data_IF_691511118704
#
_entry.id   IF_691511118704
#
_cell.length_a   1.000
_cell.length_b   1.000
_cell.length_c   1.000
_cell.angle_alpha   90.00
_cell.angle_beta   90.00
_cell.angle_gamma   90.00
#
_symmetry.space_group_name_H-M   'P 1'
#
loop_
_entity.id
_entity.type
_entity.pdbx_description
1 polymer ?
#
# COMPACT_ATOMS: atom_id res chain seq x y z
N UNK A 1 -24.03 -30.41 70.97
CA UNK A 1 -24.23 -30.95 68.83
C UNK A 1 -22.99 -30.84 68.64
N UNK A 2 -22.01 -31.41 68.11
CA UNK A 2 -20.14 -30.88 67.43
C UNK A 2 -20.96 -31.54 66.13
N UNK A 3 -21.26 -30.94 65.08
CA UNK A 3 -20.65 -31.11 64.09
C UNK A 3 -19.18 -31.01 63.27
N UNK A 4 -18.37 -31.99 63.30
CA UNK A 4 -17.44 -32.71 62.80
C UNK A 4 -17.42 -32.34 60.87
N UNK A 5 -16.93 -31.49 60.47
CA UNK A 5 -16.50 -31.08 59.09
C UNK A 5 -15.21 -32.13 58.65
N UNK A 6 -15.33 -32.71 57.93
CA UNK A 6 -13.93 -33.46 57.47
C UNK A 6 -13.73 -32.64 56.07
N UNK A 7 -11.87 -32.73 55.86
CA UNK A 7 -11.78 -32.45 54.46
C UNK A 7 -11.80 -33.20 53.22
N UNK A 8 -12.72 -32.46 52.70
CA UNK A 8 -12.63 -33.23 51.31
C UNK A 8 -11.14 -33.04 50.46
N UNK A 9 -10.59 -34.01 50.35
CA UNK A 9 -9.23 -34.06 49.57
C UNK A 9 -9.62 -34.77 48.30
N UNK A 10 -9.12 -33.78 47.36
CA UNK A 10 -9.38 -33.79 45.86
C UNK A 10 -8.22 -34.16 45.34
N UNK A 11 -8.05 -35.43 44.96
CA UNK A 11 -6.88 -36.34 43.96
C UNK A 11 -7.31 -35.37 42.63
N UNK A 12 -6.67 -34.77 42.43
CA UNK A 12 -6.21 -34.28 40.82
C UNK A 12 -5.42 -35.72 40.06
N UNK A 13 -6.14 -35.84 38.95
CA UNK A 13 -5.43 -36.56 37.87
C UNK A 13 -3.92 -36.62 37.43
N UNK A 14 -3.16 -37.16 37.85
CA UNK A 14 -2.05 -36.78 36.77
C UNK A 14 -2.52 -37.24 35.35
N UNK A 15 -2.28 -36.13 34.52
CA UNK A 15 -2.03 -36.32 33.30
C UNK A 15 -0.48 -36.23 33.06
N UNK A 16 -0.55 -37.38 32.68
CA UNK A 16 0.98 -37.97 31.79
C UNK A 16 0.46 -37.25 30.44
N UNK A 17 1.15 -35.82 30.00
CA UNK A 17 1.49 -35.11 28.83
C UNK A 17 2.24 -36.21 28.24
N UNK A 18 1.67 -37.52 27.35
CA UNK A 18 2.81 -37.80 26.09
C UNK A 18 3.28 -36.96 25.11
N UNK A 19 4.29 -36.32 25.00
CA UNK A 19 5.10 -35.37 23.89
C UNK A 19 4.73 -36.24 23.03
N UNK A 20 3.43 -36.06 22.09
CA UNK A 20 3.58 -36.50 21.00
C UNK A 20 4.70 -35.71 19.51
N UNK A 21 6.06 -36.20 19.80
CA UNK A 21 6.60 -35.14 19.18
C UNK A 21 5.61 -35.50 17.55
N UNK A 22 4.42 -34.14 17.19
CA UNK A 22 4.15 -34.52 15.73
C UNK A 22 5.52 -34.03 14.71
N UNK A 23 5.79 -34.95 14.51
CA UNK A 23 6.74 -34.83 13.00
C UNK A 23 6.12 -33.90 12.27
N UNK A 24 6.29 -32.82 12.14
CA UNK A 24 6.06 -32.03 10.58
C UNK A 24 6.05 -32.41 9.79
N UNK A 25 5.39 -32.98 9.11
CA UNK A 25 5.47 -33.31 7.64
C UNK A 25 5.99 -31.40 6.64
N UNK A 26 7.28 -32.35 6.78
CA UNK A 26 8.29 -31.25 6.04
C UNK A 26 7.82 -29.87 5.10
N UNK A 27 8.12 -28.61 5.47
CA UNK A 27 8.69 -27.54 5.38
C UNK A 27 8.33 -27.06 3.51
N UNK A 28 8.00 -28.33 2.42
CA UNK A 28 7.94 -28.16 1.17
C UNK A 28 6.88 -26.83 0.66
N UNK A 29 6.22 -26.68 1.62
CA UNK A 29 5.05 -25.90 0.88
C UNK A 29 5.36 -24.28 1.19
N UNK A 30 6.40 -24.06 1.79
CA UNK A 30 6.78 -22.48 2.55
C UNK A 30 8.14 -22.11 0.85
N UNK A 31 8.57 -23.25 0.68
CA UNK A 31 9.63 -23.14 -0.46
C UNK A 31 9.19 -22.34 -1.94
N UNK A 32 7.81 -23.20 -1.52
CA UNK A 32 7.40 -23.33 -2.87
C UNK A 32 6.66 -21.68 -3.09
N UNK A 33 5.90 -21.31 -2.42
CA UNK A 33 5.53 -19.90 -1.41
C UNK A 33 6.17 -19.17 -2.33
N UNK A 34 7.38 -19.04 -1.74
CA UNK A 34 8.66 -17.71 -1.83
C UNK A 34 9.15 -17.61 -2.85
N UNK A 35 8.78 -18.58 -3.83
CA UNK A 35 9.61 -18.77 -5.52
C UNK A 35 8.32 -18.20 -5.97
N UNK A 36 7.11 -18.32 -5.81
CA UNK A 36 5.83 -18.05 -6.53
C UNK A 36 5.90 -16.04 -6.27
N UNK A 37 6.22 -15.85 -5.42
CA UNK A 37 5.67 -14.38 -4.97
C UNK A 37 6.56 -13.54 -5.06
N UNK A 38 8.35 -14.21 -5.50
CA UNK A 38 9.50 -13.11 -6.07
C UNK A 38 8.92 -13.16 -7.61
N UNK A 39 8.65 -14.36 -8.43
CA UNK A 39 8.73 -14.28 -9.55
C UNK A 39 7.36 -13.33 -10.21
N UNK A 40 6.02 -13.09 -9.36
CA UNK A 40 5.28 -12.52 -9.23
C UNK A 40 5.69 -10.76 -9.50
N UNK A 41 6.68 -10.72 -7.72
CA UNK A 41 7.53 -9.41 -7.64
C UNK A 41 8.35 -9.05 -9.25
N UNK A 42 9.00 -9.56 -9.41
CA UNK A 42 9.97 -9.16 -10.71
C UNK A 42 8.89 -9.23 -11.86
N UNK A 43 8.33 -9.97 -12.24
CA UNK A 43 7.39 -10.13 -13.23
C UNK A 43 6.45 -8.46 -13.77
N UNK A 44 5.94 -7.97 -11.95
CA UNK A 44 5.32 -6.58 -11.77
C UNK A 44 6.51 -5.69 -12.02
N UNK A 45 7.45 -5.99 -11.31
CA UNK A 45 8.77 -4.11 -11.23
C UNK A 45 9.04 -4.47 -12.57
N UNK A 46 9.50 -5.49 -13.64
CA UNK A 46 9.33 -5.32 -14.89
C UNK A 46 8.58 -4.73 -15.99
N UNK A 47 6.98 -5.04 -15.37
CA UNK A 47 5.95 -4.40 -16.70
C UNK A 47 5.97 -2.65 -15.92
N UNK A 48 5.99 -2.67 -14.61
CA UNK A 48 6.42 -0.95 -14.23
C UNK A 48 7.71 -0.63 -15.34
N UNK A 49 8.83 -0.93 -14.76
CA UNK A 49 10.34 -0.95 -15.69
C UNK A 49 9.80 -0.42 -16.77
N UNK A 50 8.98 -1.20 -17.60
CA UNK A 50 8.46 -1.21 -19.17
C UNK A 50 8.04 -0.03 -19.55
N UNK A 51 6.87 0.52 -18.86
CA UNK A 51 5.80 1.56 -18.84
C UNK A 51 6.52 2.71 -18.23
N UNK A 52 7.47 2.86 -17.71
CA UNK A 52 8.48 4.39 -17.48
C UNK A 52 9.61 4.09 -18.51
N UNK A 53 10.19 3.50 -19.06
CA UNK A 53 10.70 3.16 -20.40
C UNK A 53 10.60 4.12 -21.96
N UNK A 54 9.13 4.14 -21.88
CA UNK A 54 8.28 5.08 -22.88
C UNK A 54 8.77 6.41 -22.55
N UNK A 55 9.36 7.12 -22.96
CA UNK A 55 9.81 8.27 -22.26
C UNK A 55 8.66 9.60 -23.18
N UNK A 56 7.60 9.58 -22.54
CA UNK A 56 6.68 10.66 -22.46
C UNK A 56 7.01 11.21 -21.32
N UNK A 57 7.44 13.12 -21.56
CA UNK A 57 7.35 13.86 -20.84
C UNK A 57 6.95 13.83 -18.98
N UNK A 58 6.64 13.18 -18.17
CA UNK A 58 6.26 12.73 -16.89
C UNK A 58 5.36 13.90 -16.56
N UNK A 59 4.02 13.77 -16.88
CA UNK A 59 2.97 14.41 -16.18
C UNK A 59 3.17 15.08 -14.69
N UNK A 60 2.62 15.80 -14.72
CA UNK A 60 2.46 16.50 -13.00
C UNK A 60 2.01 15.41 -12.00
N UNK A 61 2.74 14.88 -11.52
CA UNK A 61 2.16 14.34 -10.11
C UNK A 61 2.54 12.62 -10.36
N UNK A 62 3.00 12.58 -11.58
CA UNK A 62 2.99 10.99 -12.08
C UNK A 62 4.69 10.40 -11.63
N UNK A 63 5.29 11.00 -11.76
CA UNK A 63 6.42 10.36 -10.96
C UNK A 63 6.85 10.27 -9.47
N UNK A 64 5.68 11.05 -8.70
CA UNK A 64 5.63 10.83 -7.16
C UNK A 64 4.82 9.73 -7.23
N UNK A 65 3.36 9.52 -7.89
CA UNK A 65 2.33 9.04 -8.08
C UNK A 65 2.89 7.47 -7.86
N UNK A 66 4.32 6.97 -9.17
CA UNK A 66 4.84 5.56 -9.66
C UNK A 66 5.25 5.50 -8.70
N UNK A 67 6.61 6.49 -7.75
CA UNK A 67 7.15 6.22 -6.81
C UNK A 67 6.48 5.82 -5.55
N UNK A 68 5.24 6.43 -5.14
CA UNK A 68 4.59 5.77 -4.25
C UNK A 68 3.97 4.44 -4.36
N UNK A 69 3.75 3.93 -5.29
CA UNK A 69 2.77 2.20 -5.54
C UNK A 69 4.46 1.81 -5.62
N UNK A 70 5.97 2.11 -6.22
CA UNK A 70 7.07 1.40 -5.94
C UNK A 70 7.23 1.31 -4.96
N UNK A 71 7.01 2.32 -3.62
CA UNK A 71 7.37 1.63 -2.05
C UNK A 71 6.37 0.71 -1.86
N UNK A 72 5.29 1.34 -1.85
CA UNK A 72 4.21 -0.13 -1.08
C UNK A 72 3.96 -1.14 -2.07
N UNK A 73 4.51 -1.44 -3.30
CA UNK A 73 5.11 -2.63 -3.83
C UNK A 73 6.12 -3.62 -3.13
N UNK A 74 7.69 -2.60 -2.64
CA UNK A 74 8.32 -3.14 -1.91
C UNK A 74 8.37 -3.31 -0.36
N UNK A 75 7.63 -2.64 0.11
CA UNK A 75 7.28 -2.54 1.53
C UNK A 75 6.56 -3.75 1.20
N UNK A 76 5.38 -4.16 1.07
CA UNK A 76 4.74 -5.42 0.77
C UNK A 76 5.63 -6.80 0.54
N UNK A 77 6.18 -6.40 -0.37
CA UNK A 77 7.54 -7.75 -0.22
C UNK A 77 7.97 -7.93 1.00
N UNK A 78 8.85 -6.75 1.20
CA UNK A 78 9.17 -7.08 2.84
C UNK A 78 8.60 -7.48 3.82
N UNK A 79 6.90 -7.49 3.54
CA UNK A 79 6.40 -7.93 4.97
C UNK A 79 5.78 -9.30 4.60
N UNK A 80 6.00 -9.66 3.24
CA UNK A 80 5.65 -10.98 2.86
C UNK A 80 7.33 -11.63 3.45
N UNK A 81 8.61 -11.25 2.88
CA UNK A 81 9.55 -11.77 3.56
C UNK A 81 9.65 -12.08 5.09
N UNK A 82 9.51 -11.21 5.73
CA UNK A 82 9.21 -11.19 7.02
C UNK A 82 8.23 -12.24 7.95
N UNK A 83 7.22 -12.89 6.82
CA UNK A 83 6.09 -13.82 7.56
C UNK A 83 5.06 -13.23 7.67
N UNK A 84 4.75 -11.87 7.24
CA UNK A 84 3.19 -11.37 6.67
C UNK A 84 2.56 -11.75 6.28
N UNK A 85 2.87 -12.87 5.24
CA UNK A 85 1.91 -13.14 3.91
C UNK A 85 0.86 -13.77 4.17
N UNK A 86 0.84 -14.64 5.61
CA UNK A 86 -0.45 -14.95 5.60
C UNK A 86 -1.80 -14.10 6.08
N UNK A 87 -1.48 -12.87 6.58
CA UNK A 87 -3.06 -11.68 6.39
C UNK A 87 -3.38 -11.55 5.35
N UNK A 88 -2.35 -11.72 4.07
CA UNK A 88 -3.02 -10.55 3.22
C UNK A 88 -3.76 -11.35 1.65
N UNK A 89 -4.67 -11.98 1.49
CA UNK A 89 -4.84 -12.64 0.55
C UNK A 89 -5.63 -11.77 -1.10
N UNK A 90 -5.70 -10.71 -0.46
CA UNK A 90 -6.27 -9.76 -0.94
C UNK A 90 -4.67 -9.02 -1.87
N UNK A 91 -3.86 -9.02 -1.56
CA UNK A 91 -2.34 -7.80 -1.99
C UNK A 91 -2.30 -8.37 -3.66
N UNK A 92 -2.84 -9.79 -4.03
CA UNK A 92 -2.66 -9.60 -5.86
C UNK A 92 -3.58 -9.29 -6.38
N UNK A 93 -4.94 -9.49 -5.86
CA UNK A 93 -6.47 -8.55 -6.39
C UNK A 93 -5.96 -6.50 -6.27
N UNK A 94 -5.48 -6.34 -5.20
CA UNK A 94 -4.79 -5.14 -4.99
C UNK A 94 -3.95 -4.37 -6.25
N UNK A 95 -3.08 -5.52 -7.11
CA UNK A 95 -1.79 -4.75 -7.68
C UNK A 95 -2.80 -5.10 -8.88
N UNK A 96 -3.34 -5.83 -9.37
CA UNK A 96 -4.55 -5.39 -10.60
C UNK A 96 -5.12 -4.15 -10.10
N UNK A 97 -5.85 -4.10 -9.57
CA UNK A 97 -6.74 -2.70 -9.60
C UNK A 97 -5.62 -1.58 -9.59
N UNK A 98 -4.73 -1.26 -8.91
CA UNK A 98 -3.54 -0.13 -8.97
C UNK A 98 -3.32 -0.37 -10.88
N UNK A 99 -2.76 -1.75 -11.25
CA UNK A 99 -2.25 -1.27 -13.12
C UNK A 99 -3.66 -1.16 -13.77
N UNK A 100 -4.86 -1.15 -13.51
CA UNK A 100 -6.05 -1.16 -13.93
C UNK A 100 -6.17 0.64 -13.46
N UNK A 101 -6.10 1.18 -12.61
CA UNK A 101 -6.09 2.58 -12.41
C UNK A 101 -5.19 3.86 -13.01
N UNK A 102 -3.65 3.18 -13.03
CA UNK A 102 -2.85 3.63 -13.89
C UNK A 102 -3.44 3.57 -15.66
N UNK A 103 -3.72 2.78 -15.75
CA UNK A 103 -4.17 2.95 -17.24
C UNK A 103 -5.12 3.75 -17.23
N UNK A 104 -5.89 3.84 -16.24
CA UNK A 104 -7.27 4.71 -16.52
C UNK A 104 -7.29 6.37 -16.05
N UNK A 105 -6.00 6.35 -15.43
CA UNK A 105 -5.44 7.63 -15.21
C UNK A 105 -4.73 8.21 -16.31
N UNK A 106 -3.41 7.09 -17.13
CA UNK A 106 -3.35 7.67 -18.37
C UNK A 106 -4.10 8.39 -19.92
N UNK A 107 -5.46 7.51 -19.67
CA UNK A 107 -6.41 7.78 -20.80
C UNK A 107 -7.64 8.63 -20.18
N UNK A 108 -7.48 9.19 -18.84
CA UNK A 108 -8.21 10.68 -18.78
C UNK A 108 -8.01 12.05 -18.72
N UNK A 109 -8.92 12.74 -19.03
CA UNK A 109 -8.69 13.98 -19.82
C UNK A 109 -7.38 14.95 -19.50
N UNK A 110 -6.68 15.67 -20.26
CA UNK A 110 -5.31 15.73 -19.56
C UNK A 110 -6.20 16.74 -18.25
N UNK A 111 -7.18 17.56 -18.01
CA UNK A 111 -7.44 18.73 -17.04
C UNK A 111 -7.85 17.84 -15.69
N UNK A 112 -7.82 16.53 -15.94
CA UNK A 112 -7.94 16.05 -14.54
C UNK A 112 -6.92 15.05 -14.17
N UNK A 113 -6.16 14.34 -15.30
CA UNK A 113 -4.83 13.85 -14.47
C UNK A 113 -3.96 14.14 -13.47
N UNK A 114 -3.57 15.22 -13.56
CA UNK A 114 -2.98 15.70 -11.84
C UNK A 114 -3.53 15.52 -10.83
N UNK A 115 -5.21 16.11 -10.90
CA UNK A 115 -5.49 15.57 -9.82
C UNK A 115 -5.42 13.83 -9.52
N UNK A 116 -6.06 13.21 -10.20
CA UNK A 116 -5.65 11.44 -10.37
C UNK A 116 -4.42 11.13 -9.94
N UNK A 117 -3.69 11.20 -10.63
CA UNK A 117 -2.33 11.67 -9.94
C UNK A 117 -1.81 11.73 -8.61
N UNK A 118 -2.28 12.62 -8.42
CA UNK A 118 -1.97 12.99 -7.04
C UNK A 118 -2.86 11.95 -5.88
N UNK A 119 -4.10 11.51 -6.57
CA UNK A 119 -4.62 10.47 -5.73
C UNK A 119 -3.98 9.22 -5.58
N UNK A 120 -3.63 9.05 -6.50
CA UNK A 120 -2.97 7.80 -6.76
C UNK A 120 -2.18 7.33 -5.67
N UNK A 121 -0.94 8.83 -5.83
CA UNK A 121 0.46 9.16 -5.06
C UNK A 121 -0.27 9.01 -3.44
N UNK A 122 -0.93 9.70 -3.11
CA UNK A 122 -1.43 9.34 -2.13
C UNK A 122 -1.87 7.96 -1.23
N UNK A 123 -2.64 7.17 -2.17
CA UNK A 123 -2.69 6.43 -1.79
C UNK A 123 -1.95 4.77 -1.85
N UNK A 124 -0.70 5.44 -2.44
CA UNK A 124 0.60 4.63 -2.78
C UNK A 124 1.16 4.84 -1.46
N UNK A 125 1.93 5.79 -1.19
CA UNK A 125 2.63 6.85 -0.01
C UNK A 125 1.80 5.97 1.32
N UNK A 126 0.42 6.32 1.18
CA UNK A 126 -0.36 5.55 2.71
C UNK A 126 -0.03 4.37 2.88
N UNK A 127 -0.82 3.44 1.81
CA UNK A 127 0.00 2.17 2.15
C UNK A 127 1.24 1.66 2.35
N UNK A 128 2.29 2.51 1.29
CA UNK A 128 3.94 1.71 2.28
C UNK A 128 3.54 2.41 3.86
N UNK A 129 3.75 3.38 4.35
CA UNK A 129 3.72 3.85 4.99
C UNK A 129 2.96 2.73 6.39
N UNK A 130 1.81 3.05 5.90
CA UNK A 130 0.87 1.90 6.86
C UNK A 130 1.36 0.49 6.53
N UNK A 131 2.17 -0.34 5.32
CA UNK A 131 2.99 -1.73 4.75
C UNK A 131 4.09 -1.46 6.25
N UNK A 132 4.90 -0.63 6.48
CA UNK A 132 6.29 -0.07 6.98
C UNK A 132 6.02 -0.13 8.64
N UNK A 133 4.44 0.27 8.86
CA UNK A 133 4.47 0.35 9.97
C UNK A 133 4.24 -1.12 10.83
N UNK A 134 3.68 -1.56 9.89
CA UNK A 134 3.04 -3.37 9.98
C UNK A 134 4.58 -4.05 10.27
N UNK A 135 5.46 -3.84 9.76
CA UNK A 135 6.45 -4.44 9.65
C UNK A 135 7.63 -4.12 10.76
N UNK A 136 7.38 -3.28 11.47
CA UNK A 136 7.98 -2.32 12.16
C UNK A 136 6.98 -2.51 13.88
N UNK A 137 5.54 -3.07 13.32
CA UNK A 137 4.82 -3.86 14.54
C UNK A 137 5.23 -5.29 14.77
N UNK A 138 5.54 -5.81 14.00
CA UNK A 138 6.08 -7.34 13.67
C UNK A 138 7.24 -7.69 14.76
N UNK A 139 8.50 -6.29 14.15
CA UNK A 139 9.48 -6.68 14.77
C UNK A 139 9.84 -6.02 16.20
N UNK A 140 8.74 -5.69 17.28
CA UNK A 140 8.38 -5.04 18.41
C UNK A 140 7.19 -5.57 19.00
N UNK A 141 7.15 -7.08 18.71
CA UNK A 141 5.93 -8.05 19.26
C UNK A 141 4.43 -7.50 19.80
N UNK A 142 3.86 -6.72 18.27
CA UNK A 142 2.69 -6.37 18.09
C UNK A 142 2.27 -4.63 18.91
N UNK A 143 3.31 -3.72 19.50
CA UNK A 143 3.07 -3.23 20.19
C UNK A 143 2.08 -1.96 19.36
N UNK A 144 2.47 -1.79 18.52
CA UNK A 144 1.91 -0.41 17.30
C UNK A 144 0.64 -0.41 16.51
N UNK A 145 0.23 -2.01 15.95
CA UNK A 145 -0.76 -2.24 15.37
C UNK A 145 -1.93 -1.39 14.84
N UNK A 146 -2.50 -0.34 16.35
CA UNK A 146 -3.21 0.13 15.75
C UNK A 146 -3.28 1.13 15.28
N UNK A 147 -2.11 1.86 15.28
CA UNK A 147 -1.71 3.39 14.66
C UNK A 147 -0.99 3.02 13.09
N UNK A 148 -0.84 1.68 12.68
CA UNK A 148 -0.47 1.60 11.20
C UNK A 148 -1.79 2.12 9.87
N UNK A 149 -2.56 1.95 10.38
CA UNK A 149 -3.48 2.76 9.18
C UNK A 149 -3.68 4.45 9.54
N UNK A 150 -3.81 4.76 10.60
CA UNK A 150 -3.64 6.31 11.10
C UNK A 150 -2.27 6.41 10.45
N UNK A 151 -0.97 6.15 10.47
CA UNK A 151 0.16 6.96 9.92
C UNK A 151 0.08 6.66 8.48
N UNK A 152 -0.68 5.36 8.21
CA UNK A 152 -1.06 5.38 6.65
C UNK A 152 -1.42 6.25 5.92
N UNK A 153 -2.84 6.66 6.61
CA UNK A 153 -3.82 8.06 6.13
C UNK A 153 -2.87 9.25 6.09
N UNK A 154 -2.52 9.30 7.33
CA UNK A 154 -1.84 11.10 7.71
C UNK A 154 -0.35 10.87 6.16
N UNK A 155 0.21 9.92 5.70
CA UNK A 155 1.41 9.98 4.96
C UNK A 155 0.83 10.42 3.57
N UNK A 156 -0.66 9.75 3.20
CA UNK A 156 -1.39 9.74 2.18
C UNK A 156 -1.59 10.99 2.00
N UNK A 157 -2.50 11.98 3.39
CA UNK A 157 -2.65 13.21 3.11
C UNK A 157 -1.67 14.11 3.25
N UNK A 158 -0.59 13.77 3.86
CA UNK A 158 0.55 14.89 3.50
C UNK A 158 1.52 15.28 2.30
N UNK A 159 1.24 14.15 1.57
CA UNK A 159 1.60 13.86 0.12
C UNK A 159 0.82 14.41 -0.54
N UNK A 160 -0.81 14.66 -0.66
CA UNK A 160 -1.88 14.83 -1.30
C UNK A 160 -1.68 16.49 -1.33
N UNK A 161 -1.59 16.73 0.51
CA UNK A 161 -1.43 18.42 0.73
C UNK A 161 -0.29 18.87 -0.06
N UNK A 162 0.93 18.23 0.19
CA UNK A 162 1.68 19.03 -0.24
C UNK A 162 1.94 19.24 -1.84
N UNK A 163 1.21 18.66 -2.73
CA UNK A 163 1.09 19.21 -3.97
C UNK A 163 0.06 19.51 -4.62
N UNK A 164 -1.09 20.10 -3.79
CA UNK A 164 -2.05 20.65 -4.28
C UNK A 164 -2.30 21.92 -5.28
N UNK A 165 -1.13 23.25 -4.76
CA UNK A 165 -0.75 23.88 -5.47
C UNK A 165 -0.24 23.71 -6.89
N UNK A 166 0.88 22.97 -7.05
CA UNK A 166 1.37 22.07 -8.49
C UNK A 166 0.08 21.43 -9.41
N UNK A 167 -0.70 20.54 -8.69
CA UNK A 167 -1.78 19.79 -9.21
C UNK A 167 -2.76 21.02 -9.74
N UNK A 168 -3.15 22.27 -8.73
CA UNK A 168 -3.93 23.09 -9.36
C UNK A 168 -4.00 23.70 -10.68
N UNK A 169 -2.18 24.11 -10.38
CA UNK A 169 -1.78 24.81 -11.72
C UNK A 169 -1.44 24.00 -12.87
N UNK A 170 -1.03 22.80 -12.82
CA UNK A 170 -1.49 22.12 -13.75
C UNK A 170 -2.81 21.43 -14.60
N UNK A 171 -3.86 21.64 -13.36
CA UNK A 171 -5.31 21.34 -13.70
C UNK A 171 -5.37 22.97 -15.15
N UNK A 172 -5.07 23.76 -14.49
CA UNK A 172 -5.69 25.14 -15.18
C UNK A 172 -4.62 25.19 -16.49
N UNK A 173 -3.33 24.75 -16.12
CA UNK A 173 -2.81 24.96 -17.82
C UNK A 173 -3.30 24.24 -18.76
N UNK A 174 -4.03 23.03 -18.10
CA UNK A 174 -4.20 21.82 -19.31
C UNK A 174 -5.67 22.85 -19.88
N UNK A 175 -6.59 22.97 -18.69
CA UNK A 175 -7.91 23.85 -19.13
C UNK A 175 -7.89 24.62 -20.09
N UNK A 176 -6.64 25.74 -20.02
CA UNK A 176 -5.80 26.88 -20.73
C UNK A 176 -6.14 26.56 -22.09
N UNK A 177 -4.97 25.49 -22.29
CA UNK A 177 -4.74 25.08 -23.77
C UNK A 177 -5.58 24.50 -24.32
N UNK A 178 -6.63 23.33 -24.41
CA UNK A 178 -7.67 23.01 -24.08
C UNK A 178 -8.72 24.21 -25.12
N UNK A 179 -8.95 25.58 -24.04
CA UNK A 179 -9.96 26.28 -24.47
C UNK A 179 -9.53 27.42 -25.55
N UNK A 180 -7.70 27.81 -25.72
CA UNK A 180 -6.57 28.12 -26.43
C UNK A 180 -7.21 27.35 -27.86
N UNK A 181 -7.00 26.22 -27.70
CA UNK A 181 -7.18 24.98 -28.94
C UNK A 181 -8.64 25.46 -29.87
N UNK A 182 -9.61 25.85 -28.41
CA UNK A 182 -10.76 26.55 -29.19
C UNK A 182 -10.81 28.03 -29.82
N UNK A 183 -10.01 29.08 -29.14
CA UNK A 183 -9.91 30.07 -29.23
C UNK A 183 -8.80 30.74 -29.48
N UNK A 184 -7.94 30.91 -29.88
CA UNK A 184 -6.49 30.95 -30.24
C UNK A 184 -6.31 32.34 -29.46
N UNK A 185 -7.01 33.44 -29.94
CA UNK A 185 -6.33 34.77 -28.79
C UNK A 185 -7.00 34.42 -27.19
N UNK A 186 -7.42 33.72 -27.21
CA UNK A 186 -7.55 33.44 -25.53
C UNK A 186 -6.37 33.95 -24.60
N UNK A 187 -6.20 34.29 -23.33
CA UNK A 187 -5.15 34.56 -22.54
C UNK A 187 -5.87 34.39 -21.57
N UNK A 188 -4.83 33.32 -21.14
CA UNK A 188 -5.04 32.45 -19.53
C UNK A 188 -4.46 33.03 -18.62
N UNK A 189 -5.18 33.60 -17.16
CA UNK A 189 -4.39 34.08 -16.09
C UNK A 189 -4.11 33.11 -14.86
N UNK A 190 -3.60 32.37 -14.30
CA UNK A 190 -3.89 32.18 -13.13
C UNK A 190 -3.29 32.64 -11.54
N UNK A 191 -4.37 32.97 -10.64
CA UNK A 191 -4.01 33.65 -9.77
C UNK A 191 -4.44 32.39 -8.45
N UNK A 192 -3.32 32.16 -7.79
CA UNK A 192 -2.97 31.69 -6.33
C UNK A 192 -4.09 32.68 -5.79
N UNK A 193 -5.02 31.10 -5.17
CA UNK A 193 -6.02 31.89 -3.97
C UNK A 193 -4.89 31.84 -2.78
N UNK A 194 -4.74 32.77 -1.87
CA UNK A 194 -3.93 32.52 -0.41
C UNK A 194 -4.91 32.37 0.39
N UNK A 195 -5.27 30.64 0.76
CA UNK A 195 -5.99 30.65 1.88
C UNK A 195 -5.50 30.38 3.53
#
# INVERSE_FOLDING_TARGET
MNASVQPLTYLAPRITAGVHQCEHPGNRWHTRGRTLGLRLLMAVAMVLAWNTARAETPQVGESQAVNGQIADVGSTGIGLLMGAAEANPLGIITLGIKVAAYQQIKEAPPAEQPRLWGMYGAFGWGAAANNLCIIGTIASGGAFAALCPVLGVAAGMGVWNNNEAERDRATFDAMCRDAQAANPDLSCTYTESKT
#
